data_IF_495592077368
#
_entry.id   IF_495592077368
#
_cell.length_a   1.000
_cell.length_b   1.000
_cell.length_c   1.000
_cell.angle_alpha   90.00
_cell.angle_beta   90.00
_cell.angle_gamma   90.00
#
_symmetry.space_group_name_H-M   'P 1'
#
loop_
_entity.id
_entity.type
_entity.pdbx_description
1 polymer ?
#
# COMPACT_ATOMS: atom_id res chain seq x y z
N UNK A 1 7.78 -9.44 4.30
CA UNK A 1 8.56 -8.12 4.54
C UNK A 1 7.86 -6.54 3.38
N UNK A 2 7.38 -5.93 3.65
CA UNK A 2 6.98 -4.81 2.86
C UNK A 2 7.66 -4.14 1.95
N UNK A 3 7.15 -4.62 0.78
CA UNK A 3 8.24 -3.56 -0.37
C UNK A 3 8.22 -1.89 0.20
N UNK A 4 8.78 -1.45 0.53
CA UNK A 4 8.79 0.04 1.14
C UNK A 4 9.28 0.71 -0.57
N UNK A 5 9.74 0.57 -1.62
CA UNK A 5 9.91 1.06 -2.75
C UNK A 5 8.67 1.32 -3.15
N UNK A 6 7.62 -0.05 -3.72
CA UNK A 6 6.15 0.10 -4.12
C UNK A 6 5.29 0.71 -3.46
N UNK A 7 5.60 0.61 -2.31
CA UNK A 7 4.41 1.66 -1.20
C UNK A 7 4.68 3.00 -1.60
N UNK A 8 5.84 3.64 -1.55
CA UNK A 8 6.01 4.73 -1.83
C UNK A 8 5.39 5.21 -3.40
N UNK A 9 5.66 4.60 -4.23
CA UNK A 9 5.44 5.02 -5.26
C UNK A 9 3.61 4.62 -5.65
N UNK A 10 3.14 3.70 -4.76
CA UNK A 10 1.34 3.80 -5.16
C UNK A 10 1.01 4.77 -4.23
N UNK A 11 1.87 5.27 -3.20
CA UNK A 11 0.91 6.60 -2.24
C UNK A 11 1.08 7.77 -3.15
N UNK A 12 2.55 7.65 -3.62
CA UNK A 12 2.52 8.74 -4.59
C UNK A 12 1.53 9.08 -6.03
N UNK A 13 1.63 7.76 -6.58
CA UNK A 13 0.62 8.15 -7.47
C UNK A 13 -1.17 7.91 -7.11
N UNK A 14 -1.44 7.54 -5.71
CA UNK A 14 -2.67 7.91 -4.97
C UNK A 14 -3.10 9.30 -4.56
N UNK A 15 -1.80 10.22 -4.29
CA UNK A 15 -2.19 11.66 -3.63
C UNK A 15 -2.46 11.98 -5.16
N UNK A 16 -1.36 12.12 -5.67
CA UNK A 16 -1.32 12.47 -7.25
C UNK A 16 -2.95 12.30 -8.05
N UNK A 17 -3.39 11.27 -7.95
CA UNK A 17 -4.83 11.15 -8.48
C UNK A 17 -5.71 11.88 -7.61
N UNK A 18 -5.93 12.05 -6.47
CA UNK A 18 -6.50 12.62 -5.29
C UNK A 18 -6.25 14.53 -5.15
N UNK A 19 -5.53 14.80 -5.36
CA UNK A 19 -5.07 16.15 -5.31
C UNK A 19 -4.30 16.70 -6.23
N UNK A 20 -4.10 16.08 -7.75
CA UNK A 20 -3.41 16.53 -8.54
C UNK A 20 -1.66 16.24 -8.25
N UNK A 21 -1.12 16.47 -9.58
CA UNK A 21 0.40 16.34 -10.08
C UNK A 21 0.68 17.81 -9.26
N UNK A 22 0.48 18.79 -9.08
CA UNK A 22 0.85 20.21 -8.65
C UNK A 22 0.81 20.16 -6.97
N UNK A 23 -0.19 18.94 -6.59
CA UNK A 23 -0.12 19.73 -5.21
C UNK A 23 0.93 18.82 -4.29
N UNK A 24 1.81 19.61 -3.14
CA UNK A 24 2.27 19.18 -2.22
C UNK A 24 1.61 18.37 -1.03
N UNK A 25 2.88 17.27 -0.89
CA UNK A 25 2.12 16.38 0.22
C UNK A 25 1.95 17.12 1.22
N UNK A 26 3.29 17.86 1.93
CA UNK A 26 3.03 18.66 2.90
C UNK A 26 2.30 19.75 3.27
N UNK A 27 1.18 19.79 2.22
CA UNK A 27 -0.07 21.06 2.79
C UNK A 27 -0.82 20.46 3.05
N UNK A 28 -1.31 18.94 2.83
CA UNK A 28 -2.19 17.62 3.89
C UNK A 28 -1.93 16.57 3.83
N UNK A 29 -1.07 16.81 4.99
CA UNK A 29 -0.71 15.90 5.85
C UNK A 29 -1.54 14.86 6.55
N UNK A 30 -2.58 14.93 6.90
CA UNK A 30 -3.88 14.18 7.23
C UNK A 30 -4.41 13.05 6.03
N UNK A 31 -4.17 13.81 4.54
CA UNK A 31 -4.58 12.77 4.05
C UNK A 31 -3.75 12.23 3.51
N UNK A 32 -2.51 12.26 3.26
CA UNK A 32 -1.40 11.96 3.09
C UNK A 32 -0.70 10.57 3.82
N UNK A 33 -0.61 11.20 5.23
CA UNK A 33 -0.96 9.52 5.88
C UNK A 33 -2.40 8.89 5.89
N UNK A 34 -3.83 9.27 5.97
CA UNK A 34 -4.63 8.03 5.25
C UNK A 34 -4.13 7.42 3.99
N UNK A 35 -3.63 8.13 3.18
CA UNK A 35 -2.85 7.40 2.21
C UNK A 35 -2.03 6.54 1.86
N UNK A 36 -0.94 7.21 3.02
CA UNK A 36 0.09 6.36 3.72
C UNK A 36 -0.46 4.46 3.89
N UNK A 37 -1.78 4.45 5.38
CA UNK A 37 -2.48 3.45 5.86
C UNK A 37 -2.68 2.69 4.44
N UNK A 38 -3.72 3.59 3.80
CA UNK A 38 -4.34 2.53 3.02
C UNK A 38 -3.43 1.70 1.97
N UNK A 39 -2.46 2.23 1.35
CA UNK A 39 -1.15 1.27 0.55
C UNK A 39 -0.78 -0.05 1.35
N UNK A 40 -0.81 0.60 2.54
CA UNK A 40 0.39 -0.50 3.85
C UNK A 40 -0.38 -1.39 3.85
N UNK A 41 -2.15 -1.57 4.15
CA UNK A 41 -2.91 -2.01 4.16
C UNK A 41 -3.02 -2.81 3.30
N UNK A 42 -3.23 -2.84 1.73
CA UNK A 42 -3.10 -3.52 0.80
C UNK A 42 -1.53 -4.26 0.38
N UNK A 43 -0.88 -3.62 0.64
CA UNK A 43 0.41 -4.70 0.42
C UNK A 43 0.36 -5.58 1.88
N UNK A 44 0.09 -5.48 3.08
CA UNK A 44 -0.19 -6.53 3.72
C UNK A 44 -1.40 -7.57 3.27
N UNK A 45 -2.21 -7.28 2.96
CA UNK A 45 -3.60 -8.10 2.91
C UNK A 45 -2.66 -8.92 1.29
N UNK A 46 -1.99 -8.62 0.37
CA UNK A 46 -1.22 -9.10 -0.74
C UNK A 46 -0.05 -10.01 -0.26
N UNK A 47 0.51 -9.29 0.83
CA UNK A 47 1.73 -10.59 1.66
C UNK A 47 0.77 -11.47 2.39
N UNK A 48 -0.79 -11.32 2.93
CA UNK A 48 -0.90 -12.36 3.87
C UNK A 48 -1.96 -13.24 2.56
N UNK A 49 -2.74 -12.92 1.50
CA UNK A 49 -3.31 -13.71 0.51
C UNK A 49 -2.04 -14.55 0.20
N UNK A 50 -0.80 -14.12 0.18
CA UNK A 50 0.45 -14.78 -0.64
C UNK A 50 0.87 -15.76 0.33
N UNK A 51 0.89 -15.62 1.62
CA UNK A 51 1.12 -16.69 2.44
C UNK A 51 0.68 -17.83 2.87
N UNK A 52 -1.13 -17.67 2.05
CA UNK A 52 -2.62 -18.69 2.48
C UNK A 52 -2.02 -19.06 1.69
N UNK A 53 -1.19 -19.65 0.52
CA UNK A 53 -1.32 -20.66 -0.93
C UNK A 53 0.15 -21.77 -0.29
N UNK A 54 -0.20 -22.36 1.16
CA UNK A 54 1.01 -22.79 1.60
C UNK A 54 0.62 -24.12 2.60
N UNK A 55 -0.47 -23.92 3.23
CA UNK A 55 -0.93 -25.11 4.32
C UNK A 55 -2.34 -26.06 3.60
N UNK A 56 -2.13 -26.35 2.60
CA UNK A 56 -3.04 -27.54 1.96
C UNK A 56 -2.33 -28.28 0.97
N UNK A 57 -1.36 -29.01 1.24
CA UNK A 57 -0.88 -30.42 0.43
C UNK A 57 -0.11 -30.61 1.29
N UNK A 58 -0.33 -31.88 2.44
CA UNK A 58 0.01 -32.68 3.08
C UNK A 58 -0.60 -33.25 4.59
N UNK A 59 -1.30 -34.27 3.79
CA UNK A 59 -1.60 -35.51 4.30
C UNK A 59 -2.59 -36.28 3.60
N UNK A 60 -2.76 -37.03 2.49
CA UNK A 60 -3.49 -38.08 2.29
C UNK A 60 -2.35 -39.25 2.18
#
# INVERSE_FOLDING_TARGET
MVNHIRLMEDVNRAFRKEFGYLANPRDNPEALERIIENCTDMLEEEANDHNNIGENDGEN
#
